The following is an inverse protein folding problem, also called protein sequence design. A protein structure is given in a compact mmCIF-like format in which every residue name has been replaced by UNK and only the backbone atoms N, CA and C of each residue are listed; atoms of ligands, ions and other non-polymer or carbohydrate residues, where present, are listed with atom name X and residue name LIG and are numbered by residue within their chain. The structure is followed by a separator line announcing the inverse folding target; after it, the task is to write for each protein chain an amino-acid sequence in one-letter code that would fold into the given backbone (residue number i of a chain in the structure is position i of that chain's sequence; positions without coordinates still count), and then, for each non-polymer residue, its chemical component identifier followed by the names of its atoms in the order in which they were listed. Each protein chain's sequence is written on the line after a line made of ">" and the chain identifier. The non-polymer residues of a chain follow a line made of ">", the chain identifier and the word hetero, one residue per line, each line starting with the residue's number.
data_IF_451147458243
#
_entry.id   IF_451147458243
#
_cell.length_a   1.000
_cell.length_b   1.000
_cell.length_c   1.000
_cell.angle_alpha   90.00
_cell.angle_beta   90.00
_cell.angle_gamma   90.00
#
_symmetry.space_group_name_H-M   'P 1'
#
loop_
_entity.id
_entity.type
_entity.pdbx_description
1 polymer ?
#
# COMPACT_ATOMS: atom_id res chain seq x y z
N UNK A 1 -34.34 20.33 19.87
CA UNK A 1 -33.33 19.08 19.28
C UNK A 1 -33.65 19.60 17.30
N UNK A 2 -32.25 20.08 17.53
CA UNK A 2 -31.82 20.58 15.64
C UNK A 2 -31.33 18.81 15.34
N UNK A 3 -31.78 18.90 13.80
CA UNK A 3 -31.84 17.89 13.38
C UNK A 3 -30.39 18.49 12.83
N UNK A 4 -29.47 17.25 12.82
CA UNK A 4 -28.35 17.55 12.37
C UNK A 4 -28.58 17.10 10.96
N UNK A 5 -28.63 18.12 9.50
CA UNK A 5 -29.31 17.87 8.05
C UNK A 5 -27.58 17.30 8.04
N UNK A 6 -28.06 15.94 7.46
CA UNK A 6 -26.72 15.31 6.55
C UNK A 6 -25.90 16.09 5.65
N UNK A 7 -25.10 16.43 5.99
CA UNK A 7 -23.91 17.36 5.27
C UNK A 7 -23.56 16.31 4.04
N UNK A 8 -23.77 14.85 3.94
CA UNK A 8 -23.21 14.07 2.64
C UNK A 8 -24.46 14.40 1.80
N UNK A 9 -24.33 14.89 0.41
CA UNK A 9 -25.44 14.51 -0.35
C UNK A 9 -26.37 13.51 -0.62
N UNK A 10 -27.17 13.14 -0.99
CA UNK A 10 -27.71 11.80 -1.21
C UNK A 10 -27.21 10.53 -2.56
N UNK A 11 -26.14 10.84 -2.34
CA UNK A 11 -24.52 10.51 -3.38
C UNK A 11 -25.06 9.40 -3.07
N UNK A 12 -25.02 8.33 -1.77
CA UNK A 12 -24.86 7.06 -2.03
C UNK A 12 -25.46 6.05 -2.79
N UNK A 13 -27.30 6.89 -2.80
CA UNK A 13 -27.71 6.17 -3.45
C UNK A 13 -27.76 6.34 -4.81
N UNK A 14 -27.42 7.11 -5.62
CA UNK A 14 -26.99 7.29 -6.93
C UNK A 14 -25.49 6.75 -7.42
N UNK A 15 -24.92 6.35 -6.81
CA UNK A 15 -24.34 5.43 -6.99
C UNK A 15 -24.08 3.60 -6.57
N UNK A 16 -25.29 3.58 -5.81
CA UNK A 16 -25.76 2.36 -5.82
C UNK A 16 -26.93 2.02 -6.61
N UNK A 17 -27.10 2.84 -7.78
CA UNK A 17 -27.95 2.93 -8.65
C UNK A 17 -27.99 1.76 -9.70
N UNK A 18 -28.83 1.44 -10.44
CA UNK A 18 -28.74 0.07 -11.68
C UNK A 18 -28.04 1.05 -12.95
N UNK A 19 -28.54 1.64 -13.33
CA UNK A 19 -28.19 2.66 -14.37
C UNK A 19 -27.21 3.60 -14.07
N UNK A 20 -25.82 2.95 -15.34
CA UNK A 20 -24.48 3.51 -15.18
C UNK A 20 -24.49 4.85 -15.34
N UNK A 21 -25.19 5.44 -16.40
CA UNK A 21 -25.37 7.10 -16.42
C UNK A 21 -25.43 7.76 -15.34
N UNK A 22 -26.20 7.20 -14.52
CA UNK A 22 -26.51 8.14 -12.77
C UNK A 22 -25.23 7.66 -11.97
N UNK A 23 -24.73 6.09 -11.72
CA UNK A 23 -23.24 6.11 -11.46
C UNK A 23 -22.37 7.21 -11.85
N UNK A 24 -22.20 7.36 -13.09
CA UNK A 24 -20.62 8.51 -13.64
C UNK A 24 -21.26 9.56 -12.96
N UNK A 25 -22.74 10.17 -13.41
CA UNK A 25 -22.75 11.32 -12.40
C UNK A 25 -22.55 11.36 -11.44
N UNK A 26 -22.68 10.61 -10.74
CA UNK A 26 -22.42 10.82 -8.93
C UNK A 26 -21.26 10.38 -9.01
N UNK A 27 -19.98 9.70 -9.07
CA UNK A 27 -19.22 9.86 -9.04
C UNK A 27 -18.36 11.40 -9.51
N UNK A 28 -18.59 11.85 -10.79
CA UNK A 28 -18.09 13.17 -11.02
C UNK A 28 -18.72 14.22 -10.12
N UNK A 29 -19.75 14.33 -9.72
CA UNK A 29 -20.42 14.93 -8.44
C UNK A 29 -19.44 14.83 -7.18
N UNK A 30 -19.61 13.57 -7.02
CA UNK A 30 -18.48 13.05 -5.48
C UNK A 30 -16.95 14.00 -6.12
N UNK A 31 -16.42 13.67 -6.72
CA UNK A 31 -15.03 14.15 -7.40
C UNK A 31 -14.73 16.11 -7.35
N UNK A 32 -16.25 16.42 -7.48
CA UNK A 32 -16.55 18.01 -6.80
C UNK A 32 -16.63 18.46 -5.87
N UNK A 33 -17.51 17.84 -5.47
CA UNK A 33 -17.48 17.52 -3.94
C UNK A 33 -16.61 17.81 -2.47
N UNK A 34 -16.07 16.49 -3.37
CA UNK A 34 -14.66 16.09 -2.26
C UNK A 34 -13.37 17.44 -2.32
N UNK A 35 -13.34 17.99 -3.81
CA UNK A 35 -12.65 19.16 -4.04
C UNK A 35 -12.72 20.32 -2.95
N UNK A 36 -14.12 20.64 -3.22
CA UNK A 36 -14.24 21.78 -2.60
C UNK A 36 -13.71 22.27 -1.13
N UNK A 37 -13.38 23.00 -0.50
CA UNK A 37 -12.16 23.06 0.34
C UNK A 37 -13.44 23.89 1.51
N UNK A 38 -14.10 24.50 0.91
CA UNK A 38 -14.84 25.09 2.04
C UNK A 38 -16.07 24.55 2.60
N UNK A 39 -16.27 23.29 2.29
CA UNK A 39 -16.89 22.36 2.81
C UNK A 39 -16.47 21.81 4.31
N UNK A 40 -17.67 21.91 5.13
CA UNK A 40 -17.42 20.91 6.24
C UNK A 40 -17.03 19.52 6.11
N UNK A 41 -15.78 19.46 7.23
CA UNK A 41 -15.48 17.86 7.09
C UNK A 41 -16.16 16.78 7.58
N UNK A 42 -16.32 15.69 6.46
CA UNK A 42 -17.08 14.51 6.30
C UNK A 42 -16.85 14.10 7.76
N UNK A 43 -18.28 13.92 8.65
CA UNK A 43 -17.94 12.97 9.45
C UNK A 43 -17.73 11.53 9.43
N UNK A 44 -17.29 11.08 10.04
CA UNK A 44 -17.07 9.32 9.78
C UNK A 44 -18.04 8.49 9.47
N UNK A 45 -19.09 8.86 10.27
CA UNK A 45 -20.15 7.92 9.92
C UNK A 45 -20.98 7.49 8.05
N UNK A 46 -20.87 9.19 8.03
CA UNK A 46 -20.98 10.26 6.13
C UNK A 46 -20.21 9.65 5.32
N UNK A 47 -18.48 9.38 5.73
CA UNK A 47 -17.65 8.60 5.20
C UNK A 47 -17.86 6.89 4.95
N UNK A 48 -18.37 6.61 5.77
CA UNK A 48 -18.55 5.15 5.42
C UNK A 48 -19.71 4.93 5.05
N UNK A 49 -21.12 5.30 4.67
CA UNK A 49 -22.22 5.84 4.05
C UNK A 49 -21.59 6.05 2.26
N UNK A 50 -20.75 7.00 2.29
CA UNK A 50 -19.79 6.94 0.89
C UNK A 50 -19.57 6.06 0.51
N UNK A 51 -18.29 5.31 1.37
CA UNK A 51 -17.47 4.29 0.70
C UNK A 51 -18.66 3.33 0.57
N UNK A 52 -19.44 3.18 1.51
CA UNK A 52 -20.36 1.61 0.83
C UNK A 52 -20.83 2.08 -0.59
N UNK A 53 -21.89 3.63 -0.92
CA UNK A 53 -21.99 3.92 -2.02
C UNK A 53 -21.19 3.16 -3.18
N UNK A 54 -19.52 3.76 -2.63
CA UNK A 54 -18.32 3.64 -4.37
C UNK A 54 -18.41 2.32 -4.23
N UNK A 55 -18.28 1.25 -3.20
CA UNK A 55 -17.76 0.28 -3.13
C UNK A 55 -18.67 -0.99 -4.22
N UNK A 56 -20.00 -0.36 -3.94
CA UNK A 56 -21.66 -1.32 -5.04
C UNK A 56 -21.51 -0.48 -6.27
N UNK A 57 -20.89 1.25 -6.24
CA UNK A 57 -20.83 1.43 -7.61
C UNK A 57 -20.18 0.39 -8.75
N UNK A 58 -18.80 0.12 -8.06
CA UNK A 58 -17.57 -0.44 -8.69
C UNK A 58 -18.21 -1.65 -8.81
N UNK A 59 -19.29 -1.91 -7.59
CA UNK A 59 -19.47 -3.81 -8.17
C UNK A 59 -20.84 -4.49 -9.08
N UNK A 60 -21.11 -2.79 -9.56
CA UNK A 60 -21.93 -2.89 -11.08
C UNK A 60 -21.23 -2.82 -12.16
N UNK A 61 -19.72 -2.48 -12.04
CA UNK A 61 -18.94 -2.25 -13.13
C UNK A 61 -18.64 -3.87 -13.64
N UNK A 62 -19.55 -4.06 -14.79
CA UNK A 62 -19.12 -5.56 -15.45
C UNK A 62 -18.08 -5.47 -16.58
N UNK A 63 -18.45 -4.13 -17.30
CA UNK A 63 -17.18 -4.08 -18.89
C UNK A 63 -15.93 -4.03 -17.96
N UNK A 64 -14.34 -5.03 -18.71
CA UNK A 64 -13.48 -4.32 -18.57
C UNK A 64 -12.94 -3.33 -19.14
N UNK A 65 -12.88 -2.58 -19.96
CA UNK A 65 -12.52 -1.25 -20.24
C UNK A 65 -13.32 -0.25 -19.05
N UNK A 66 -14.22 -0.43 -18.61
CA UNK A 66 -15.38 0.43 -17.68
C UNK A 66 -14.58 0.45 -16.57
N UNK A 67 -14.23 -1.01 -15.95
CA UNK A 67 -13.36 -1.33 -14.54
C UNK A 67 -12.20 -0.70 -14.43
N UNK A 68 -11.51 -0.58 -15.75
CA UNK A 68 -10.08 0.02 -15.37
C UNK A 68 -10.39 1.49 -15.52
N UNK A 69 -11.07 2.12 -15.99
CA UNK A 69 -11.24 3.90 -16.19
C UNK A 69 -12.18 4.05 -14.82
N UNK A 70 -12.73 3.63 -14.26
CA UNK A 70 -13.80 3.52 -13.15
C UNK A 70 -12.55 3.58 -11.83
N UNK A 71 -12.09 2.00 -12.03
CA UNK A 71 -10.54 1.95 -10.95
C UNK A 71 -9.97 3.28 -11.02
N UNK A 72 -9.51 3.62 -11.99
CA UNK A 72 -8.30 5.01 -12.17
C UNK A 72 -8.94 6.28 -11.78
N UNK A 73 -10.44 6.64 -12.25
CA UNK A 73 -11.48 7.56 -12.14
C UNK A 73 -11.53 7.80 -10.26
N UNK A 74 -11.31 6.84 -9.61
CA UNK A 74 -11.87 6.84 -8.21
C UNK A 74 -10.47 6.91 -6.91
N UNK A 75 -9.62 6.43 -7.93
CA UNK A 75 -8.16 6.59 -7.11
C UNK A 75 -7.75 7.62 -7.23
N UNK A 76 -8.41 8.69 -8.31
CA UNK A 76 -7.70 10.03 -8.35
C UNK A 76 -8.19 10.55 -7.52
N UNK A 77 -9.42 10.34 -6.90
CA UNK A 77 -9.99 11.80 -6.03
C UNK A 77 -9.16 11.76 -4.80
N UNK A 78 -8.25 10.86 -4.64
CA UNK A 78 -7.23 11.15 -3.63
C UNK A 78 -6.85 12.32 -3.78
N UNK A 79 -6.04 12.48 -5.07
CA UNK A 79 -5.33 13.56 -5.56
C UNK A 79 -6.08 14.82 -6.31
N UNK A 80 -7.53 14.85 -6.07
CA UNK A 80 -8.20 15.74 -6.49
C UNK A 80 -8.65 16.45 -5.75
N UNK A 81 -8.67 16.02 -4.22
CA UNK A 81 -9.10 16.42 -2.87
C UNK A 81 -7.69 17.71 -2.75
N UNK A 82 -8.27 18.80 -1.93
CA UNK A 82 -6.92 20.39 -1.73
C UNK A 82 -6.66 20.24 -0.71
N UNK A 83 -7.05 18.98 0.26
CA UNK A 83 -6.22 19.24 1.73
C UNK A 83 -5.73 18.07 2.09
N UNK A 84 -4.42 17.32 2.20
CA UNK A 84 -3.73 16.60 2.30
C UNK A 84 -4.66 15.85 3.72
N UNK A 85 -5.15 16.31 4.60
CA UNK A 85 -5.83 15.73 5.79
C UNK A 85 -7.10 14.83 5.16
N UNK A 86 -7.35 15.52 4.72
CA UNK A 86 -9.11 15.16 3.71
C UNK A 86 -8.52 13.78 2.86
N UNK A 87 -7.58 13.98 1.58
CA UNK A 87 -7.28 13.06 1.02
C UNK A 87 -6.72 11.61 1.47
N UNK A 88 -6.14 12.09 3.16
CA UNK A 88 -6.06 10.30 3.93
C UNK A 88 -7.24 10.11 4.49
N UNK A 89 -8.13 10.84 4.94
CA UNK A 89 -9.41 10.55 5.66
C UNK A 89 -10.05 10.55 4.69
N UNK A 90 -10.56 10.77 3.40
CA UNK A 90 -10.62 9.56 2.18
C UNK A 90 -10.36 8.18 1.74
N UNK A 91 -8.50 8.39 1.88
CA UNK A 91 -8.54 6.73 1.95
C UNK A 91 -8.30 5.37 3.33
N UNK A 92 -8.94 6.52 4.17
CA UNK A 92 -9.06 5.64 5.45
C UNK A 92 -10.01 4.91 4.98
N UNK A 93 -11.15 5.37 4.50
CA UNK A 93 -12.73 5.41 4.23
C UNK A 93 -12.38 4.00 2.90
N UNK A 94 -11.42 4.32 2.24
CA UNK A 94 -11.18 3.29 1.08
C UNK A 94 -10.78 1.82 1.74
N UNK A 95 -9.71 2.08 2.76
CA UNK A 95 -9.08 0.59 3.47
C UNK A 95 -10.53 -0.35 4.26
N UNK A 96 -10.56 0.73 5.17
CA UNK A 96 -11.90 0.10 6.47
C UNK A 96 -12.86 -0.60 5.55
N UNK A 97 -13.23 0.34 4.17
CA UNK A 97 -14.51 -0.36 3.05
C UNK A 97 -14.33 -2.00 2.95
N UNK A 98 -12.80 -1.68 2.20
CA UNK A 98 -12.12 -2.95 1.66
C UNK A 98 -12.19 -3.91 2.55
N UNK A 99 -11.58 -3.83 3.26
CA UNK A 99 -11.34 -5.28 4.84
C UNK A 99 -12.34 -5.52 4.88
N UNK A 100 -13.67 -4.61 5.15
CA UNK A 100 -15.10 -4.95 6.02
C UNK A 100 -15.68 -5.43 4.63
N UNK A 101 -15.61 -5.45 3.16
CA UNK A 101 -16.61 -6.45 2.22
C UNK A 101 -15.59 -7.07 1.60
N UNK A 102 -14.57 -7.32 2.15
CA UNK A 102 -13.36 -8.19 0.77
C UNK A 102 -13.18 -9.36 1.21
N UNK A 103 -13.84 -10.28 1.85
CA UNK A 103 -14.19 -11.75 2.06
C UNK A 103 -16.09 -12.26 1.77
N UNK A 104 -17.00 -10.61 1.09
CA UNK A 104 -17.89 -10.86 0.66
C UNK A 104 -17.65 -11.13 -0.99
N UNK A 105 -16.63 -10.88 -1.78
CA UNK A 105 -16.23 -10.39 -3.15
C UNK A 105 -16.19 -11.83 -3.38
N UNK A 106 -17.13 -12.23 -4.84
CA UNK A 106 -17.02 -13.65 -4.88
C UNK A 106 -16.22 -13.72 -6.19
N UNK A 107 -15.74 -14.96 -6.43
CA UNK A 107 -14.55 -15.23 -7.66
C UNK A 107 -14.44 -14.57 -9.13
N UNK A 108 -15.81 -13.97 -9.31
CA UNK A 108 -16.15 -13.43 -11.08
C UNK A 108 -15.63 -12.09 -10.57
N UNK A 109 -15.49 -11.51 -9.43
CA UNK A 109 -15.24 -10.02 -8.92
C UNK A 109 -14.29 -9.46 -8.68
N UNK A 110 -13.35 -10.38 -7.90
CA UNK A 110 -11.94 -10.68 -7.13
C UNK A 110 -10.64 -9.30 -7.82
N UNK A 111 -10.84 -10.28 -9.33
CA UNK A 111 -9.72 -9.70 -10.32
C UNK A 111 -9.76 -7.64 -10.45
N UNK A 112 -10.93 -7.22 -10.65
CA UNK A 112 -11.01 -6.02 -10.49
C UNK A 112 -10.85 -4.80 -9.21
N UNK A 113 -11.06 -5.88 -8.11
CA UNK A 113 -10.57 -5.54 -6.80
C UNK A 113 -9.35 -4.78 -6.09
N UNK A 114 -8.61 -6.24 -6.58
CA UNK A 114 -7.07 -6.33 -6.91
C UNK A 114 -7.20 -5.06 -7.59
N UNK A 115 -7.02 -4.66 -8.78
CA UNK A 115 -6.53 -3.77 -10.05
C UNK A 115 -7.03 -2.68 -9.50
N UNK A 116 -8.38 -2.50 -8.35
CA UNK A 116 -8.77 -1.07 -7.46
C UNK A 116 -7.88 -0.79 -6.36
N UNK A 117 -7.03 -1.77 -5.60
CA UNK A 117 -6.47 -1.78 -4.52
C UNK A 117 -5.14 -0.99 -5.27
N UNK A 118 -4.43 -1.81 -6.18
CA UNK A 118 -3.60 -1.31 -7.04
C UNK A 118 -3.31 -0.01 -7.68
N UNK A 119 -4.78 0.53 -8.07
CA UNK A 119 -4.53 2.32 -8.47
C UNK A 119 -4.93 2.62 -6.87
N UNK A 120 -4.94 2.41 -5.82
CA UNK A 120 -5.17 3.32 -5.07
C UNK A 120 -4.10 3.19 -4.27
N UNK A 121 -3.33 2.28 -4.25
CA UNK A 121 -1.84 1.75 -3.76
C UNK A 121 -1.28 3.37 -4.60
N UNK A 122 -1.25 3.45 -5.59
CA UNK A 122 -0.09 3.88 -6.77
C UNK A 122 -0.94 5.83 -6.74
N UNK A 123 -1.98 5.95 -6.96
CA UNK A 123 -2.37 7.12 -6.01
C UNK A 123 -1.85 7.63 -5.15
N UNK A 124 -1.75 6.27 -3.80
CA UNK A 124 -1.57 7.16 -2.25
C UNK A 124 0.04 7.62 -2.81
N UNK A 125 0.91 6.87 -3.34
CA UNK A 125 2.51 6.87 -3.32
C UNK A 125 2.46 8.14 -4.43
N UNK A 126 1.76 8.92 -4.89
CA UNK A 126 1.30 9.98 -6.00
C UNK A 126 1.35 11.29 -4.96
N UNK A 127 0.49 11.04 -3.92
CA UNK A 127 0.07 11.88 -2.62
C UNK A 127 1.07 12.60 -2.04
N UNK A 128 2.47 11.13 -1.47
CA UNK A 128 3.22 11.29 -0.90
C UNK A 128 4.43 12.16 -1.06
N UNK A 129 4.54 11.99 -2.50
CA UNK A 129 5.11 12.59 -3.57
C UNK A 129 5.03 14.17 -3.27
N UNK A 130 3.85 14.77 -3.66
CA UNK A 130 3.24 15.76 -3.48
C UNK A 130 3.55 16.56 -1.88
N UNK A 131 3.75 15.75 -1.00
CA UNK A 131 4.00 15.83 0.20
C UNK A 131 6.27 15.90 0.48
N UNK A 132 6.64 15.56 -0.45
CA UNK A 132 7.88 15.49 -0.71
C UNK A 132 8.47 14.44 0.18
N UNK A 133 7.63 13.32 0.38
CA UNK A 133 7.32 12.57 1.83
C UNK A 133 7.77 13.16 2.65
N UNK A 134 6.63 14.03 3.17
CA UNK A 134 7.01 14.36 4.72
C UNK A 134 6.72 13.62 5.92
N UNK A 135 7.82 13.08 6.71
CA UNK A 135 7.48 12.09 8.00
C UNK A 135 5.88 12.18 8.13
N UNK A 136 5.59 13.29 8.99
CA UNK A 136 4.00 12.99 9.19
C UNK A 136 3.38 12.60 8.37
N UNK A 137 3.06 13.40 7.01
CA UNK A 137 2.18 12.11 5.90
C UNK A 137 2.65 10.82 5.84
N UNK A 138 3.78 10.64 5.97
CA UNK A 138 4.26 9.58 5.67
C UNK A 138 3.63 8.48 6.93
N UNK A 139 3.86 8.80 8.28
CA UNK A 139 3.36 8.08 9.49
C UNK A 139 1.54 8.20 9.67
N UNK A 140 1.13 9.20 8.73
CA UNK A 140 -0.32 8.91 8.91
C UNK A 140 -1.39 8.12 7.75
N UNK A 141 0.04 7.87 7.23
CA UNK A 141 -0.38 6.55 5.91
C UNK A 141 0.01 5.21 6.34
N UNK A 142 1.35 5.00 6.92
CA UNK A 142 1.79 4.02 7.71
C UNK A 142 0.47 3.38 8.68
N UNK A 143 -0.53 4.52 9.61
CA UNK A 143 -1.16 4.37 10.46
C UNK A 143 -2.79 3.90 9.78
N UNK A 144 -2.61 4.34 8.86
CA UNK A 144 -3.54 3.63 8.00
C UNK A 144 -3.90 2.12 7.56
N UNK A 145 -2.56 2.19 7.29
CA UNK A 145 -2.19 0.24 7.09
C UNK A 145 -2.32 -0.64 7.98
N UNK A 146 -1.81 -0.06 9.35
CA UNK A 146 -1.60 -1.35 10.72
C UNK A 146 -2.56 -0.91 11.59
N UNK A 147 -3.36 0.17 11.93
CA UNK A 147 -4.27 0.14 12.91
C UNK A 147 -5.80 -0.50 12.21
N UNK A 148 -6.79 -0.52 13.39
CA UNK A 148 -7.84 -1.33 12.72
C UNK A 148 -8.68 -0.90 11.80
N UNK A 149 -8.90 -1.75 10.79
CA UNK A 149 -9.98 -1.20 9.79
C UNK A 149 -8.76 -1.55 8.35
N UNK A 150 -7.14 -1.25 8.99
CA UNK A 150 -6.19 -1.04 7.77
C UNK A 150 -6.01 -2.55 7.03
N UNK A 151 -5.28 -2.95 6.17
CA UNK A 151 -5.29 -4.30 5.61
C UNK A 151 -3.67 -4.88 6.46
N UNK A 152 -3.21 -4.24 6.82
CA UNK A 152 -1.92 -4.96 7.67
C UNK A 152 -2.16 -4.84 9.13
N UNK A 153 -3.11 -5.00 9.36
CA UNK A 153 -4.01 -5.25 11.11
C UNK A 153 -3.45 -6.18 11.77
N UNK A 154 -2.39 -6.42 12.00
CA UNK A 154 -2.17 -8.05 12.67
C UNK A 154 -2.94 -8.53 14.10
N UNK A 155 -3.53 -7.65 14.13
CA UNK A 155 -5.03 -7.98 15.55
C UNK A 155 -5.97 -8.16 15.16
N UNK A 156 -6.38 -7.69 13.97
CA UNK A 156 -7.65 -7.43 13.94
C UNK A 156 -8.14 -8.66 12.96
N UNK A 157 -9.20 -9.32 13.83
CA UNK A 157 -8.95 -11.13 12.88
C UNK A 157 -10.21 -10.81 11.72
N UNK A 158 -10.79 -9.71 11.26
CA UNK A 158 -11.41 -9.71 10.10
C UNK A 158 -10.92 -9.25 8.86
N UNK A 159 -9.85 -8.59 9.57
CA UNK A 159 -8.77 -8.57 7.85
C UNK A 159 -8.04 -9.53 7.11
N UNK A 160 -8.81 -9.89 5.87
CA UNK A 160 -8.42 -11.61 5.28
C UNK A 160 -7.13 -11.49 4.93
N UNK A 161 -6.43 -12.32 5.09
CA UNK A 161 -4.74 -12.44 4.59
C UNK A 161 -4.58 -11.85 3.15
N UNK A 162 -5.56 -12.84 2.12
CA UNK A 162 -5.51 -12.26 1.04
C UNK A 162 -5.17 -10.91 0.61
N UNK A 163 -6.11 -10.05 1.22
CA UNK A 163 -5.51 -8.72 0.95
C UNK A 163 -4.48 -8.20 1.22
N UNK A 164 -3.48 -8.31 2.70
CA UNK A 164 -1.99 -8.20 2.80
C UNK A 164 -1.15 -9.11 2.01
N UNK A 165 -1.67 -10.29 1.30
CA UNK A 165 -0.81 -10.98 0.28
C UNK A 165 -0.14 -9.72 -0.87
N UNK A 166 -2.07 -9.42 -1.05
CA UNK A 166 -2.30 -8.76 -2.60
C UNK A 166 -1.24 -7.41 -2.68
N UNK A 167 -1.49 -6.58 -1.53
CA UNK A 167 -0.73 -5.76 -0.89
C UNK A 167 1.07 -5.77 -1.06
N UNK A 168 1.17 -6.49 -0.54
CA UNK A 168 2.75 -7.43 -0.79
C UNK A 168 3.30 -7.55 -1.99
N UNK A 169 2.24 -7.83 -3.07
CA UNK A 169 2.81 -8.33 -4.44
C UNK A 169 3.26 -6.89 -5.25
N UNK A 170 2.01 -6.20 -5.06
CA UNK A 170 1.85 -4.95 -5.42
C UNK A 170 2.77 -3.63 -5.01
N UNK A 171 3.29 -3.38 -4.13
CA UNK A 171 3.42 -2.45 -2.89
C UNK A 171 4.68 -1.77 -3.87
N UNK A 172 5.94 -2.76 -3.91
CA UNK A 172 7.30 -1.93 -4.49
C UNK A 172 7.19 -1.73 -5.83
N UNK A 173 6.32 -2.70 -6.51
CA UNK A 173 6.07 -2.41 -8.14
C UNK A 173 5.48 -0.64 -8.00
N UNK A 174 4.53 -0.99 -6.93
CA UNK A 174 3.90 0.44 -7.79
C UNK A 174 4.29 1.50 -7.24
N UNK A 175 5.31 1.68 -5.92
CA UNK A 175 6.00 2.26 -5.46
C UNK A 175 7.07 2.67 -6.78
N UNK A 176 8.21 1.77 -7.58
CA UNK A 176 9.02 2.28 -7.99
C UNK A 176 8.50 2.68 -9.63
N UNK A 177 7.09 2.26 -10.05
CA UNK A 177 6.42 2.96 -11.09
C UNK A 177 6.16 4.43 -10.87
N UNK A 178 5.89 4.94 -9.68
CA UNK A 178 5.88 6.42 -9.36
C UNK A 178 7.12 6.96 -9.55
N UNK A 179 8.18 6.91 -8.76
CA UNK A 179 9.63 6.90 -8.96
C UNK A 179 9.71 7.37 -10.37
N UNK A 180 9.28 6.36 -11.43
CA UNK A 180 10.16 6.17 -12.42
C UNK A 180 9.13 7.03 -13.74
N UNK A 181 7.86 8.15 -12.92
CA UNK A 181 7.60 9.21 -13.84
C UNK A 181 8.21 10.32 -14.50
N UNK A 182 8.22 10.12 -15.52
CA UNK A 182 9.31 11.64 -15.95
C UNK A 182 9.49 12.93 -15.60
N UNK A 183 7.67 13.25 -15.40
CA UNK A 183 7.33 14.26 -14.89
C UNK A 183 7.48 15.09 -13.91
N UNK A 184 7.93 14.33 -12.76
CA UNK A 184 8.38 14.50 -11.63
C UNK A 184 9.94 13.76 -10.86
N UNK A 185 10.72 14.95 -11.32
CA UNK A 185 11.84 14.20 -10.44
C UNK A 185 11.72 14.23 -9.12
N UNK A 186 10.88 13.62 -8.31
CA UNK A 186 11.25 13.20 -6.39
C UNK A 186 12.31 13.18 -5.76
N UNK A 187 11.96 13.69 -4.48
CA UNK A 187 12.49 13.47 -3.76
C UNK A 187 13.07 11.64 -3.59
N UNK A 188 14.48 11.71 -3.17
CA UNK A 188 14.34 9.87 -2.67
C UNK A 188 13.15 9.12 -1.77
N UNK A 189 12.46 7.99 -2.35
CA UNK A 189 11.61 7.46 -1.51
C UNK A 189 12.25 6.61 -0.47
N UNK A 190 11.27 7.23 0.94
CA UNK A 190 12.33 6.63 2.42
C UNK A 190 11.89 5.42 2.35
N UNK A 191 12.55 4.49 2.38
CA UNK A 191 11.67 3.32 1.91
C UNK A 191 11.88 2.69 3.25
N UNK A 192 12.29 2.99 4.57
CA UNK A 192 12.88 2.21 5.87
C UNK A 192 11.52 2.91 6.27
N UNK A 193 10.84 3.69 6.37
CA UNK A 193 9.65 4.29 6.42
C UNK A 193 8.71 3.88 5.31
N UNK A 194 8.62 3.65 4.58
CA UNK A 194 7.32 2.95 3.58
C UNK A 194 7.26 1.41 3.39
N UNK A 195 8.01 1.06 4.16
CA UNK A 195 8.23 -0.79 4.46
C UNK A 195 7.83 -1.06 5.84
N UNK A 196 8.37 0.16 6.76
CA UNK A 196 7.65 -0.85 8.03
C UNK A 196 6.65 -1.02 8.16
N UNK A 197 5.63 -0.26 8.10
CA UNK A 197 3.76 -1.31 7.92
C UNK A 197 4.07 -2.97 7.83
N UNK A 198 5.00 -3.62 6.89
CA UNK A 198 5.18 -4.91 6.33
C UNK A 198 5.86 -5.67 7.56
N UNK A 199 7.35 -5.25 8.21
CA UNK A 199 7.98 -5.39 9.25
C UNK A 199 7.31 -5.96 10.30
N UNK A 200 6.26 -4.45 10.99
CA UNK A 200 5.70 -4.86 12.18
C UNK A 200 4.27 -5.54 12.08
N UNK A 201 4.00 -6.18 10.47
CA UNK A 201 2.78 -6.80 10.79
C UNK A 201 3.38 -8.12 10.67
N UNK A 202 4.41 -8.42 10.21
CA UNK A 202 5.35 -10.08 9.95
C UNK A 202 6.09 -10.38 11.38
N UNK A 203 5.88 -9.26 12.14
CA UNK A 203 6.75 -9.76 13.45
C UNK A 203 5.50 -10.20 13.94
N UNK A 204 4.01 -9.67 14.10
CA UNK A 204 2.90 -9.72 14.79
C UNK A 204 2.00 -10.52 14.30
N UNK A 205 2.27 -10.99 13.29
CA UNK A 205 0.76 -11.97 12.42
C UNK A 205 1.04 -13.27 13.30
N UNK A 206 -0.14 -14.20 13.17
CA UNK A 206 -0.32 -15.34 13.69
C UNK A 206 0.07 -16.58 12.91
N UNK A 207 -0.05 -16.00 11.57
CA UNK A 207 -0.21 -17.60 10.70
C UNK A 207 1.44 -16.76 9.88
N UNK A 208 1.72 -18.38 9.94
CA UNK A 208 3.07 -18.97 9.51
C UNK A 208 3.00 -18.75 7.83
N UNK A 209 2.21 -18.76 7.19
CA UNK A 209 1.87 -18.69 5.89
C UNK A 209 2.04 -17.37 5.46
N UNK A 210 1.10 -16.62 6.46
CA UNK A 210 1.14 -15.18 6.00
C UNK A 210 2.63 -14.67 6.42
N UNK A 211 3.38 -14.92 6.97
CA UNK A 211 5.00 -14.20 7.21
C UNK A 211 5.72 -15.02 6.18
N UNK A 212 5.40 -16.27 5.64
CA UNK A 212 5.91 -17.16 4.26
C UNK A 212 5.71 -15.92 3.20
N UNK A 213 4.31 -15.77 3.49
CA UNK A 213 4.23 -15.17 1.50
C UNK A 213 4.31 -14.12 1.37
N UNK A 214 4.15 -13.05 2.80
CA UNK A 214 5.13 -11.39 3.06
C UNK A 214 6.16 -11.58 2.77
N UNK A 215 7.27 -12.57 3.45
CA UNK A 215 8.68 -12.26 2.80
C UNK A 215 9.04 -12.60 1.66
N UNK A 216 8.18 -14.13 0.52
CA UNK A 216 8.29 -14.01 -0.47
C UNK A 216 8.00 -13.21 -1.56
N UNK A 217 7.11 -12.53 -1.09
CA UNK A 217 6.17 -11.32 -1.99
C UNK A 217 7.20 -9.76 -1.70
N UNK A 218 7.62 -9.34 -0.76
CA UNK A 218 7.88 -8.14 -0.59
C UNK A 218 9.14 -7.69 -0.01
N UNK A 219 9.69 -8.93 0.82
CA UNK A 219 10.92 -8.60 0.92
C UNK A 219 12.71 -9.41 0.80
N UNK A 220 12.10 -10.83 -0.20
CA UNK A 220 13.00 -11.30 -0.78
C UNK A 220 13.15 -10.54 -1.86
N UNK A 221 11.99 -10.08 -2.64
CA UNK A 221 12.51 -9.57 -3.91
C UNK A 221 13.44 -7.77 -4.12
N UNK A 222 13.05 -7.15 -2.94
CA UNK A 222 13.49 -6.00 -2.56
C UNK A 222 14.97 -6.11 -2.06
N UNK A 223 15.06 -7.19 -0.85
CA UNK A 223 16.22 -7.19 -0.73
C UNK A 223 17.32 -7.71 -1.45
N UNK A 224 17.09 -8.47 -2.26
CA UNK A 224 17.74 -9.34 -3.63
C UNK A 224 18.18 -7.98 -4.45
N UNK A 225 17.11 -6.60 -4.82
CA UNK A 225 17.67 -5.69 -5.63
C UNK A 225 18.56 -4.81 -5.31
N UNK A 226 18.19 -5.04 -3.54
CA UNK A 226 19.27 -3.36 -3.22
C UNK A 226 20.48 -4.15 -2.69
N UNK A 227 20.69 -5.70 -2.44
CA UNK A 227 22.00 -5.99 -2.95
C UNK A 227 23.14 -5.84 -4.29
N UNK A 228 24.48 -5.97 -4.06
CA UNK A 228 25.00 -5.91 -4.83
C UNK A 228 25.02 -7.14 -6.17
N UNK A 229 25.40 -6.88 -7.12
CA UNK A 229 25.12 -7.96 -8.11
C UNK A 229 25.76 -8.68 -7.92
N UNK A 230 25.44 -10.43 -7.74
CA UNK A 230 26.78 -11.51 -7.12
C UNK A 230 27.47 -12.02 -8.62
N UNK A 231 28.44 -11.66 -8.46
CA UNK A 231 29.20 -12.50 -9.40
C UNK A 231 29.37 -13.95 -9.57
N UNK A 232 28.64 -14.50 -8.84
CA UNK A 232 28.68 -15.91 -8.54
C UNK A 232 27.20 -17.02 -9.11
N UNK A 233 27.26 -17.45 -10.27
CA UNK A 233 26.27 -17.95 -10.72
C UNK A 233 26.56 -19.68 -9.85
N UNK A 234 25.45 -19.41 -8.72
CA UNK A 234 25.68 -20.64 -7.59
C UNK A 234 24.51 -21.48 -8.88
N UNK A 235 24.32 -22.68 -8.92
CA UNK A 235 22.98 -23.16 -9.63
C UNK A 235 21.75 -23.01 -8.46
N UNK A 236 20.83 -22.87 -8.67
CA UNK A 236 19.96 -22.68 -7.41
C UNK A 236 19.79 -24.30 -6.96
N UNK A 237 19.51 -24.12 -5.36
CA UNK A 237 18.30 -25.29 -4.93
C UNK A 237 17.31 -25.59 -5.70
N UNK A 238 16.91 -26.85 -5.79
CA UNK A 238 16.03 -27.64 -6.42
C UNK A 238 14.85 -27.21 -5.75
N UNK A 239 14.40 -26.33 -5.24
CA UNK A 239 12.96 -26.14 -4.70
C UNK A 239 12.64 -25.03 -4.72
N UNK A 240 13.22 -23.58 -5.33
CA UNK A 240 12.61 -22.44 -5.92
C UNK A 240 12.21 -22.36 -7.31
N UNK A 241 11.04 -22.53 -6.78
CA UNK A 241 10.02 -21.63 -8.39
C UNK A 241 10.84 -20.52 -8.98
N UNK A 242 11.48 -20.58 -9.89
CA UNK A 242 11.72 -18.84 -10.20
C UNK A 242 10.64 -18.51 -10.89
N UNK A 243 9.78 -17.18 -10.45
CA UNK A 243 9.42 -16.30 -11.09
C UNK A 243 10.73 -15.44 -11.87
N UNK A 244 10.46 -15.52 -13.03
CA UNK A 244 11.37 -14.84 -14.13
C UNK A 244 11.97 -13.36 -13.51
N UNK A 245 12.86 -13.44 -12.59
CA UNK A 245 13.63 -12.16 -11.95
C UNK A 245 14.21 -11.32 -13.50
N UNK A 246 13.71 -10.76 -13.72
CA UNK A 246 14.65 -9.82 -14.65
C UNK A 246 15.62 -8.61 -13.84
N UNK A 247 16.82 -8.81 -14.50
CA UNK A 247 18.33 -8.03 -13.83
C UNK A 247 17.87 -6.46 -12.99
N UNK A 248 16.77 -5.78 -13.40
CA UNK A 248 16.62 -4.88 -12.72
C UNK A 248 14.60 -4.71 -11.89
N UNK A 249 14.52 -5.35 -11.35
CA UNK A 249 13.62 -5.54 -10.99
C UNK A 249 12.87 -4.77 -10.43
N UNK A 250 13.48 -3.35 -9.71
CA UNK A 250 12.81 -1.96 -9.21
C UNK A 250 14.17 -0.85 -9.96
N UNK A 251 14.21 -0.71 -10.56
CA UNK A 251 15.29 0.26 -11.62
C UNK A 251 14.74 2.27 -11.14
N UNK A 252 13.84 2.35 -10.72
CA UNK A 252 14.13 3.74 -9.83
C UNK A 252 14.36 4.12 -8.55
N UNK A 253 14.12 2.74 -7.82
CA UNK A 253 14.03 2.86 -6.76
C UNK A 253 15.47 2.49 -6.00
N UNK A 254 16.25 1.79 -6.82
CA UNK A 254 17.69 1.73 -6.66
C UNK A 254 18.44 2.85 -7.30
N UNK A 255 18.06 3.79 -7.84
CA UNK A 255 18.31 4.98 -8.46
C UNK A 255 18.26 6.34 -7.55
N UNK A 256 16.96 6.15 -6.32
CA UNK A 256 16.04 7.29 -6.14
C UNK A 256 15.85 6.84 -4.58
N UNK A 257 16.37 6.81 -3.83
CA UNK A 257 15.69 6.11 -2.69
C UNK A 257 16.25 6.39 -1.58
N UNK A 258 16.41 6.84 -0.28
CA UNK A 258 16.45 7.09 0.99
C UNK A 258 16.35 6.05 2.27
N UNK A 259 16.36 6.10 3.56
CA UNK A 259 16.21 5.11 4.74
C UNK A 259 14.74 6.11 5.53
N UNK A 260 15.10 7.14 5.72
CA UNK A 260 14.27 8.01 6.33
C UNK A 260 13.49 9.08 6.25
N UNK A 261 14.32 10.04 5.98
CA UNK A 261 14.42 11.59 5.65
C UNK A 261 14.77 11.95 4.34
N UNK A 262 14.57 12.39 3.34
CA UNK A 262 15.05 12.62 2.01
C UNK A 262 15.74 14.05 2.22
N UNK A 263 15.24 14.86 2.80
CA UNK A 263 15.81 16.29 2.70
C UNK A 263 17.17 15.90 3.67
N UNK A 264 17.35 15.28 4.78
CA UNK A 264 18.52 15.00 5.35
C UNK A 264 19.30 14.14 4.61
N UNK A 265 19.11 13.19 4.51
CA UNK A 265 19.89 12.10 3.82
C UNK A 265 20.59 11.65 2.61
N UNK A 266 19.32 12.54 1.39
CA UNK A 266 19.28 12.40 0.11
C UNK A 266 19.35 10.97 -0.33
N UNK A 267 20.03 10.90 -1.98
CA UNK A 267 19.97 9.33 -2.38
C UNK A 267 21.01 8.41 -1.34
N UNK A 268 20.80 7.46 -0.83
CA UNK A 268 21.61 6.15 -0.14
C UNK A 268 21.46 5.16 -1.02
N UNK A 269 22.93 4.62 -1.20
CA UNK A 269 23.49 3.48 -2.15
C UNK A 269 22.31 2.47 -1.99
N UNK A 270 22.16 1.40 -2.92
CA UNK A 270 21.40 0.06 -2.48
C UNK A 270 21.84 -0.85 -1.60
N UNK A 271 23.01 -0.97 -1.54
CA UNK A 271 23.88 -1.94 -0.36
C UNK A 271 23.75 -1.25 1.30
N UNK A 272 23.68 0.15 1.59
CA UNK A 272 23.53 1.08 2.28
C UNK A 272 22.07 0.47 2.79
N UNK A 273 20.88 1.00 2.21
CA UNK A 273 19.77 0.78 2.38
C UNK A 273 19.65 -0.68 2.64
N UNK A 274 19.85 -1.89 2.37
CA UNK A 274 19.62 -2.98 2.38
C UNK A 274 20.08 -3.21 3.67
N UNK A 275 21.59 -2.40 4.13
CA UNK A 275 22.12 -2.93 5.25
C UNK A 275 20.82 -1.84 6.56
N UNK A 276 20.55 -1.10 6.32
CA UNK A 276 19.71 -0.54 7.40
C UNK A 276 18.16 -1.13 7.45
N UNK A 277 17.82 -1.66 6.36
CA UNK A 277 16.27 -2.32 6.58
C UNK A 277 16.81 -3.59 7.26
N UNK A 278 17.74 -4.17 7.05
CA UNK A 278 18.36 -5.66 8.06
C UNK A 278 18.48 -4.92 9.27
N UNK A 279 18.75 -4.40 9.83
CA UNK A 279 18.96 -3.80 11.02
C UNK A 279 17.54 -3.46 11.60
N UNK A 280 16.97 -2.93 10.61
CA UNK A 280 15.77 -2.84 10.95
C UNK A 280 14.76 -3.63 11.25
N UNK A 281 14.73 -4.68 10.60
CA UNK A 281 14.36 -5.77 10.43
C UNK A 281 14.46 -7.12 12.11
N UNK A 282 15.49 -6.36 12.38
CA UNK A 282 16.60 -6.95 13.64
C UNK A 282 15.90 -6.44 14.70
N UNK A 283 15.69 -5.01 14.60
CA UNK A 283 15.58 -4.23 15.90
C UNK A 283 14.20 -4.82 16.03
N UNK A 284 13.05 -4.82 15.01
CA UNK A 284 11.63 -5.08 15.23
C UNK A 284 11.79 -6.48 15.96
N UNK A 285 12.59 -7.80 15.59
CA UNK A 285 12.55 -8.64 16.47
C UNK A 285 12.60 -9.14 17.46
N UNK A 286 13.96 -8.20 17.92
CA UNK A 286 14.12 -8.23 19.25
C UNK A 286 13.14 -7.68 20.25
N UNK A 287 11.92 -6.65 19.88
CA UNK A 287 11.25 -6.42 20.43
C UNK A 287 9.84 -7.47 21.42
N UNK A 288 9.68 -7.22 22.60
CA UNK A 288 8.81 -8.11 23.12
C UNK A 288 7.57 -8.33 22.73
N UNK A 289 6.82 -6.98 21.85
CA UNK A 289 5.68 -7.61 21.15
C UNK A 289 5.81 -8.38 19.91
N UNK A 290 7.27 -8.56 19.22
CA UNK A 290 7.20 -9.85 18.31
C UNK A 290 7.07 -11.32 18.39
N UNK A 291 6.20 -11.64 17.82
CA UNK A 291 6.04 -13.25 18.44
C UNK A 291 7.17 -14.28 17.69
N UNK A 292 7.60 -15.21 19.39
CA UNK A 292 9.03 -16.26 19.14
C UNK A 292 8.60 -17.11 17.98
N UNK A 293 7.60 -17.11 17.06
CA UNK A 293 7.59 -17.89 15.80
C UNK A 293 8.16 -17.06 14.86
N UNK A 294 7.87 -15.96 14.98
CA UNK A 294 8.42 -15.13 13.72
C UNK A 294 9.47 -14.27 13.77
N UNK A 295 10.18 -14.38 15.23
CA UNK A 295 11.50 -13.84 15.91
C UNK A 295 12.50 -14.35 15.22
N UNK A 296 12.24 -15.51 15.12
CA UNK A 296 13.36 -17.09 14.55
C UNK A 296 13.59 -16.63 13.05
N UNK A 297 12.73 -16.34 12.13
CA UNK A 297 12.66 -16.34 10.74
C UNK A 297 13.13 -14.41 10.54
N UNK A 298 12.40 -13.73 11.15
CA UNK A 298 13.07 -12.66 11.06
C UNK A 298 14.36 -12.24 11.32
N UNK A 299 15.49 -13.47 12.34
CA UNK A 299 16.56 -13.13 12.60
C UNK A 299 17.30 -14.02 11.61
N UNK A 300 16.83 -15.19 10.99
CA UNK A 300 17.04 -15.53 9.75
C UNK A 300 17.36 -15.22 8.47
N UNK A 301 16.28 -14.51 8.50
CA UNK A 301 16.31 -13.29 6.88
C UNK A 301 17.41 -11.84 7.36
N UNK A 302 17.61 -11.77 8.25
CA UNK A 302 18.47 -10.80 8.51
C UNK A 302 20.21 -11.44 8.95
N UNK A 303 20.21 -12.76 9.42
CA UNK A 303 21.26 -13.69 9.63
C UNK A 303 21.64 -13.41 7.38
N UNK A 304 21.07 -14.34 6.49
CA UNK A 304 21.20 -14.66 5.06
C UNK A 304 21.20 -13.19 4.86
N UNK A 305 21.21 -11.94 5.05
CA UNK A 305 21.54 -10.76 4.43
C UNK A 305 22.68 -10.19 4.99
N UNK A 306 23.23 -10.64 5.47
CA UNK A 306 24.68 -10.21 6.57
C UNK A 306 25.69 -11.56 5.84
N UNK A 307 25.13 -12.69 6.04
CA UNK A 307 26.14 -13.60 5.47
C UNK A 307 26.66 -13.69 4.00
N UNK A 308 25.59 -13.22 3.01
CA UNK A 308 25.67 -13.03 1.50
C UNK A 308 26.88 -11.66 1.62
N UNK A 309 27.73 -11.07 2.77
CA UNK A 309 28.17 -10.01 2.45
C UNK A 309 30.08 -9.75 3.03
N UNK A 310 29.64 -10.80 3.86
CA UNK A 310 31.16 -11.23 4.73
C UNK A 310 32.11 -12.46 3.59
N UNK A 311 31.08 -13.46 2.60
CA UNK A 311 31.71 -13.80 1.76
C UNK A 311 32.60 -13.30 0.61
N UNK A 312 32.17 -11.70 0.41
CA UNK A 312 32.87 -10.74 -0.77
C UNK A 312 34.17 -10.28 -0.54
N UNK A 313 34.35 -9.91 0.66
CA UNK A 313 35.54 -9.26 1.24
C UNK A 313 37.05 -10.26 1.26
#
# INVERSE_FOLDING_TARGET
>A
MSTATSSTPPLAKSLASTDKKTRDKAIKNLSVFLSDSTRDVISKPDMDKLWKGIFYCFWMSDKPLVQQALASELAEIVLTITTFPSSLFFLRGFWEATVREWNGIDRLRIDKYYMLVRRFVNATFRLLIRTEWDQTSCDEYNDILVKEGGPLCPTDIKVPASLAYHLADIYVEELDKVMGRADSHPLPAPLGTLIDPFIMFSARTPSSVTYDRINSALFEPLLSALSPPSSNDRPPSAKRIKLDTDPATFPHLLKNSCFKNPKLEGNIAGVELNKNLLRRVFEVASRPETRDSNRRKMYALWKEGIDDKDDDE
#
